data_IF_601048704734
#
_entry.id   IF_601048704734
#
_cell.length_a   1.000
_cell.length_b   1.000
_cell.length_c   1.000
_cell.angle_alpha   90.00
_cell.angle_beta   90.00
_cell.angle_gamma   90.00
#
_symmetry.space_group_name_H-M   'P 1'
#
loop_
_entity.id
_entity.type
_entity.pdbx_description
1 polymer ?
#
# COMPACT_ATOMS: atom_id res chain seq x y z
N UNK A 1 0.41 -15.53 -23.25
CA UNK A 1 1.43 -16.82 -23.43
C UNK A 1 2.79 -16.84 -23.28
N UNK A 2 3.42 -16.05 -24.15
CA UNK A 2 4.65 -15.85 -24.39
C UNK A 2 5.27 -14.66 -23.81
N UNK A 3 4.44 -13.50 -23.82
CA UNK A 3 4.77 -12.38 -22.59
C UNK A 3 4.66 -12.69 -21.34
N UNK A 4 3.82 -13.76 -21.18
CA UNK A 4 3.43 -14.08 -19.01
C UNK A 4 4.75 -15.04 -18.92
N UNK A 5 4.83 -15.70 -19.91
CA UNK A 5 6.13 -16.57 -19.91
C UNK A 5 7.37 -16.04 -19.24
N UNK A 6 7.73 -14.79 -20.40
CA UNK A 6 9.04 -14.11 -20.74
C UNK A 6 9.20 -12.91 -18.87
N UNK A 7 7.75 -12.53 -18.37
CA UNK A 7 7.54 -12.16 -16.85
C UNK A 7 7.98 -12.74 -16.32
N UNK A 8 7.28 -13.92 -16.04
CA UNK A 8 7.37 -14.91 -14.95
C UNK A 8 9.26 -14.89 -14.94
N UNK A 9 10.03 -15.66 -15.88
CA UNK A 9 11.11 -16.11 -16.30
C UNK A 9 12.21 -14.35 -15.25
N UNK A 10 11.66 -13.47 -16.03
CA UNK A 10 13.00 -12.10 -15.80
C UNK A 10 12.36 -11.77 -14.22
N UNK A 11 11.16 -12.15 -13.36
CA UNK A 11 11.10 -11.73 -11.90
C UNK A 11 11.56 -12.65 -11.03
N UNK A 12 11.91 -13.86 -11.57
CA UNK A 12 12.42 -15.03 -10.93
C UNK A 12 14.46 -15.05 -10.90
N UNK A 13 14.40 -14.55 -12.15
CA UNK A 13 15.67 -13.63 -12.64
C UNK A 13 16.25 -13.14 -11.64
N UNK A 14 15.46 -11.51 -11.62
CA UNK A 14 15.78 -10.28 -10.85
C UNK A 14 15.62 -11.21 -9.54
N UNK A 15 14.95 -11.54 -8.84
CA UNK A 15 14.35 -12.30 -7.48
C UNK A 15 16.22 -12.87 -7.23
N UNK A 16 16.18 -13.86 -7.87
CA UNK A 16 17.80 -14.37 -7.53
C UNK A 16 18.74 -13.70 -7.58
N UNK A 17 19.44 -12.61 -8.35
CA UNK A 17 19.67 -11.66 -8.11
C UNK A 17 20.19 -10.92 -7.25
N UNK A 18 18.85 -10.42 -6.93
CA UNK A 18 18.77 -9.76 -5.51
C UNK A 18 18.61 -10.56 -3.96
N UNK A 19 18.72 -11.52 -3.75
CA UNK A 19 18.79 -12.78 -2.92
C UNK A 19 20.47 -12.98 -2.90
N UNK A 20 21.26 -12.83 -3.94
CA UNK A 20 22.16 -13.61 -3.87
C UNK A 20 23.22 -12.11 -3.12
N UNK A 21 22.70 -10.98 -3.69
CA UNK A 21 22.93 -9.56 -3.36
C UNK A 21 22.85 -9.42 -1.87
N UNK A 22 21.56 -9.76 -1.47
CA UNK A 22 21.25 -10.17 0.04
C UNK A 22 22.59 -10.28 0.93
N UNK A 23 22.38 -11.46 0.35
CA UNK A 23 23.53 -12.51 1.00
C UNK A 23 25.10 -12.32 1.44
N UNK A 24 25.33 -11.70 0.32
CA UNK A 24 26.94 -10.70 0.41
C UNK A 24 26.73 -9.66 0.92
N UNK A 25 26.10 -8.86 1.15
CA UNK A 25 25.55 -7.86 2.13
C UNK A 25 25.59 -8.06 3.54
N UNK A 26 24.89 -8.85 3.57
CA UNK A 26 24.71 -10.02 4.93
C UNK A 26 25.90 -10.37 5.75
N UNK A 27 26.83 -10.97 4.76
CA UNK A 27 28.06 -11.34 5.19
C UNK A 27 29.18 -10.37 5.62
N UNK A 28 28.52 -9.29 4.55
CA UNK A 28 29.92 -8.01 4.75
C UNK A 28 29.39 -7.68 6.11
N UNK A 29 28.20 -7.22 6.60
CA UNK A 29 27.50 -6.73 7.48
C UNK A 29 28.14 -7.36 9.10
N UNK A 30 28.12 -8.45 8.76
CA UNK A 30 28.75 -9.71 10.14
C UNK A 30 30.07 -9.36 10.07
N UNK A 31 31.19 -9.24 9.11
CA UNK A 31 32.03 -8.73 9.40
C UNK A 31 32.61 -6.98 9.70
N UNK A 32 31.49 -6.69 9.38
CA UNK A 32 31.78 -5.29 9.75
C UNK A 32 31.23 -5.23 11.02
N UNK A 33 30.38 -5.65 11.70
CA UNK A 33 29.76 -6.02 12.99
C UNK A 33 30.97 -6.57 14.12
N UNK A 34 31.92 -7.46 13.37
CA UNK A 34 32.89 -8.14 14.47
C UNK A 34 34.13 -7.47 14.36
N UNK A 35 34.70 -6.80 12.90
CA UNK A 35 35.50 -5.61 13.31
C UNK A 35 35.27 -4.40 14.01
N UNK A 36 34.00 -4.19 13.98
CA UNK A 36 33.75 -2.93 15.26
C UNK A 36 34.15 -3.35 16.51
N UNK A 37 33.53 -4.84 16.54
CA UNK A 37 33.23 -5.50 17.74
C UNK A 37 35.35 -5.96 18.10
N UNK A 38 36.10 -5.84 17.56
CA UNK A 38 37.70 -6.05 17.76
C UNK A 38 37.72 -4.61 18.49
N UNK A 39 37.65 -3.64 17.70
CA UNK A 39 37.89 -2.08 17.64
C UNK A 39 37.67 -1.32 18.88
N UNK A 40 36.64 -1.47 19.12
CA UNK A 40 35.39 -1.18 20.01
C UNK A 40 35.30 -2.03 22.01
N UNK A 41 35.45 -3.29 21.65
CA UNK A 41 35.26 -4.31 22.85
C UNK A 41 33.62 -3.95 23.03
N UNK A 42 33.81 -3.83 24.82
CA UNK A 42 32.42 -4.02 25.47
C UNK A 42 31.77 -2.67 25.35
N UNK A 43 32.34 -1.74 24.96
CA UNK A 43 32.45 -0.24 24.89
C UNK A 43 30.92 0.09 24.09
N UNK A 44 31.16 -1.22 22.64
CA UNK A 44 29.94 -0.76 21.99
C UNK A 44 28.28 -1.00 22.48
N UNK A 45 28.87 -1.88 23.29
CA UNK A 45 27.54 -2.61 24.06
C UNK A 45 27.13 -1.57 25.22
N UNK A 46 27.90 -0.79 25.48
CA UNK A 46 27.78 0.58 26.64
C UNK A 46 27.19 1.46 26.14
N UNK A 47 27.97 1.84 24.86
CA UNK A 47 26.78 2.96 24.17
C UNK A 47 25.95 2.89 23.25
N UNK A 48 25.37 1.82 23.29
CA UNK A 48 24.16 0.94 22.44
C UNK A 48 22.82 1.83 22.90
N UNK A 49 22.27 1.68 24.43
CA UNK A 49 21.22 2.33 24.47
C UNK A 49 21.12 4.01 24.38
N UNK A 50 22.41 4.80 24.23
CA UNK A 50 22.23 5.49 24.15
C UNK A 50 22.04 6.33 22.73
N UNK A 51 23.04 5.49 21.77
CA UNK A 51 22.08 5.58 20.62
C UNK A 51 20.57 5.07 19.98
N UNK A 52 20.12 4.31 20.86
CA UNK A 52 19.08 3.64 20.91
C UNK A 52 17.99 4.66 21.07
N UNK A 53 18.44 5.37 22.77
CA UNK A 53 17.72 6.62 22.78
C UNK A 53 17.30 7.91 22.01
N UNK A 54 18.30 8.31 21.09
CA UNK A 54 19.03 9.20 19.94
C UNK A 54 18.22 8.77 19.01
N UNK A 55 17.83 7.33 18.18
CA UNK A 55 16.94 7.08 17.31
C UNK A 55 15.45 7.42 17.36
N UNK A 56 15.29 7.20 18.88
CA UNK A 56 13.79 7.40 19.50
C UNK A 56 13.49 9.20 19.62
N UNK A 57 14.69 9.69 19.78
CA UNK A 57 14.37 11.59 19.89
C UNK A 57 14.39 11.18 18.58
N UNK A 58 14.96 10.98 17.86
CA UNK A 58 14.99 12.06 16.47
C UNK A 58 13.49 11.41 15.68
N UNK A 59 13.43 10.05 15.82
CA UNK A 59 11.84 9.48 15.44
C UNK A 59 10.71 10.75 15.97
N UNK A 60 10.77 11.03 17.28
CA UNK A 60 9.66 11.29 18.05
C UNK A 60 9.83 13.16 17.63
N UNK A 61 10.60 13.68 17.31
CA UNK A 61 11.20 15.00 16.97
C UNK A 61 10.36 15.27 15.38
N UNK A 62 11.08 14.12 14.60
CA UNK A 62 10.49 14.45 13.58
C UNK A 62 8.62 14.09 13.39
N UNK A 63 7.84 13.23 13.98
CA UNK A 63 6.61 12.89 14.59
C UNK A 63 6.28 14.19 14.83
N UNK A 64 6.64 15.07 16.30
CA UNK A 64 6.35 16.44 16.17
C UNK A 64 6.32 17.06 15.09
N UNK A 65 7.29 17.44 14.24
CA UNK A 65 7.39 18.08 13.10
C UNK A 65 5.97 18.18 11.75
N UNK A 66 5.57 16.65 11.88
CA UNK A 66 4.19 16.03 11.25
C UNK A 66 2.93 16.88 11.53
N UNK A 67 2.90 16.28 12.77
CA UNK A 67 1.68 17.04 14.04
C UNK A 67 2.14 18.14 13.88
N UNK A 68 2.73 19.35 13.91
CA UNK A 68 2.95 20.46 13.99
C UNK A 68 2.27 21.10 12.16
N UNK A 69 2.40 20.32 11.12
CA UNK A 69 1.94 20.80 9.98
C UNK A 69 0.64 20.47 9.85
N UNK A 70 -0.20 19.15 10.39
CA UNK A 70 -1.48 18.95 11.00
C UNK A 70 -2.01 19.65 11.21
N UNK A 71 -1.70 20.10 12.62
CA UNK A 71 -2.45 21.19 13.55
C UNK A 71 -2.48 22.28 12.55
N UNK A 72 -1.37 22.59 12.09
CA UNK A 72 -1.47 24.03 11.09
C UNK A 72 -2.37 24.46 10.04
N UNK A 73 -2.67 23.22 9.58
CA UNK A 73 -3.27 22.88 8.16
C UNK A 73 -4.64 22.73 8.78
N UNK A 74 -5.18 22.36 9.69
CA UNK A 74 -6.50 22.05 10.64
C UNK A 74 -6.62 23.62 10.86
N UNK A 75 -6.19 24.26 11.20
CA UNK A 75 -6.02 25.38 12.28
C UNK A 75 -6.40 26.00 11.00
N UNK A 76 -5.29 26.53 9.97
CA UNK A 76 -5.81 27.36 8.56
C UNK A 76 -7.20 27.33 8.15
N UNK A 77 -7.50 26.00 7.70
CA UNK A 77 -9.07 25.16 7.44
C UNK A 77 -10.18 25.99 8.52
N UNK A 78 -10.22 25.82 9.55
CA UNK A 78 -10.82 26.63 10.76
C UNK A 78 -10.88 28.15 10.58
N UNK A 79 -10.13 28.62 10.17
CA UNK A 79 -10.11 30.12 10.13
C UNK A 79 -10.81 30.47 8.86
N UNK A 80 -10.31 29.89 7.98
CA UNK A 80 -10.80 29.49 6.75
C UNK A 80 -12.39 29.75 7.29
N UNK A 81 -13.01 28.63 7.51
CA UNK A 81 -14.27 27.96 7.69
C UNK A 81 -15.05 29.42 8.39
N UNK A 82 -14.06 30.07 9.52
CA UNK A 82 -14.67 31.16 10.51
C UNK A 82 -14.93 32.44 9.70
N UNK A 83 -13.85 33.02 8.83
CA UNK A 83 -14.24 33.99 7.74
C UNK A 83 -15.53 33.32 6.95
N UNK A 84 -15.39 32.59 6.47
CA UNK A 84 -17.04 32.20 5.33
C UNK A 84 -17.91 32.29 6.55
N UNK A 85 -18.19 31.93 7.50
CA UNK A 85 -19.43 31.92 8.54
C UNK A 85 -19.40 33.74 8.49
N UNK A 86 -18.37 34.59 9.00
CA UNK A 86 -18.60 35.99 8.84
C UNK A 86 -18.98 36.89 7.97
N UNK A 87 -18.82 36.22 6.44
CA UNK A 87 -18.91 37.09 5.15
C UNK A 87 -20.65 36.49 5.14
N UNK A 88 -20.48 35.56 5.10
CA UNK A 88 -22.68 34.97 5.34
C UNK A 88 -22.93 35.85 6.38
N UNK A 89 -22.57 36.26 7.69
CA UNK A 89 -23.52 36.54 8.56
C UNK A 89 -23.36 37.91 8.20
N UNK A 90 -22.54 38.72 7.37
CA UNK A 90 -22.34 40.33 7.33
C UNK A 90 -23.50 40.36 5.71
N UNK A 91 -23.32 39.28 5.16
CA UNK A 91 -24.32 39.57 3.35
C UNK A 91 -25.71 39.76 4.39
N UNK A 92 -26.26 38.66 5.35
CA UNK A 92 -27.27 38.63 6.20
C UNK A 92 -27.52 40.03 6.54
N UNK A 93 -26.82 40.69 7.18
CA UNK A 93 -27.17 41.69 8.25
C UNK A 93 -27.41 43.37 6.48
N UNK A 94 -26.49 43.06 5.90
CA UNK A 94 -26.63 44.02 4.69
C UNK A 94 -28.13 43.71 4.13
N UNK A 95 -29.09 42.90 3.81
CA UNK A 95 -29.96 42.31 3.74
C UNK A 95 -31.25 42.46 5.13
N UNK A 96 -31.21 43.31 6.11
CA UNK A 96 -31.71 43.02 6.74
C UNK A 96 -33.05 43.72 7.14
N UNK A 97 -33.43 44.83 6.07
CA UNK A 97 -34.23 45.10 5.71
C UNK A 97 -35.71 44.32 5.53
N UNK A 98 -35.29 42.88 5.30
CA UNK A 98 -36.36 41.93 5.87
C UNK A 98 -36.48 41.25 6.86
N UNK A 99 -37.58 41.17 7.42
CA UNK A 99 -38.19 40.63 8.97
C UNK A 99 -37.54 39.11 9.15
N UNK A 100 -37.50 38.58 8.01
CA UNK A 100 -36.79 37.30 8.66
C UNK A 100 -36.27 36.45 7.55
N UNK A 101 -35.12 35.86 7.68
CA UNK A 101 -34.34 35.07 6.52
C UNK A 101 -35.33 34.31 6.19
N UNK A 102 -35.06 33.96 4.80
CA UNK A 102 -35.70 33.44 4.02
C UNK A 102 -34.94 31.70 3.77
N UNK A 103 -35.56 30.73 3.86
CA UNK A 103 -34.94 29.09 3.90
C UNK A 103 -33.97 29.08 3.46
N UNK A 104 -33.58 29.35 2.14
CA UNK A 104 -32.03 28.80 1.94
C UNK A 104 -31.01 30.00 2.73
N UNK A 105 -31.38 31.05 3.33
CA UNK A 105 -30.35 31.68 3.63
C UNK A 105 -30.04 31.48 5.00
N UNK A 106 -31.28 30.78 5.65
CA UNK A 106 -30.85 30.02 7.13
C UNK A 106 -30.12 28.91 6.77
N UNK A 107 -30.73 27.90 5.92
CA UNK A 107 -30.21 26.72 5.49
C UNK A 107 -28.27 26.96 5.34
N UNK A 108 -27.87 27.80 4.64
CA UNK A 108 -26.46 28.64 3.96
C UNK A 108 -26.16 28.77 6.01
N UNK A 109 -26.64 29.62 6.42
CA UNK A 109 -25.83 29.95 7.75
C UNK A 109 -25.74 28.54 8.60
N UNK A 110 -26.72 27.56 8.80
CA UNK A 110 -26.65 26.15 9.87
C UNK A 110 -25.50 25.79 9.32
N UNK A 111 -25.72 25.20 7.49
CA UNK A 111 -24.43 24.19 7.56
C UNK A 111 -22.93 25.07 7.66
N UNK A 112 -22.71 26.57 7.29
CA UNK A 112 -21.78 27.27 7.22
C UNK A 112 -21.41 27.19 9.31
N UNK A 113 -22.53 27.12 9.82
CA UNK A 113 -22.00 26.97 11.37
C UNK A 113 -21.58 25.62 12.16
N UNK A 114 -22.26 24.47 11.48
CA UNK A 114 -22.03 23.15 11.33
C UNK A 114 -20.28 22.74 11.23
N UNK A 115 -19.86 23.52 9.60
CA UNK A 115 -18.71 23.53 9.26
C UNK A 115 -17.74 24.13 9.76
N UNK A 116 -18.01 24.73 10.45
CA UNK A 116 -17.06 25.65 11.60
C UNK A 116 -16.86 25.14 12.93
N UNK A 117 -18.05 24.25 13.61
CA UNK A 117 -17.80 23.65 14.69
C UNK A 117 -17.12 22.30 14.14
N UNK A 118 -17.52 21.80 13.43
CA UNK A 118 -16.24 20.60 13.01
C UNK A 118 -14.88 21.07 12.74
N UNK A 119 -14.82 21.76 11.45
CA UNK A 119 -13.28 22.57 11.65
C UNK A 119 -12.59 22.29 13.23
N UNK A 120 -13.55 23.09 14.34
CA UNK A 120 -13.00 23.67 15.37
C UNK A 120 -12.62 22.08 15.91
N UNK A 121 -13.58 21.06 15.99
CA UNK A 121 -13.38 19.61 16.59
C UNK A 121 -11.94 18.93 15.97
N UNK A 122 -11.89 19.01 14.95
CA UNK A 122 -10.88 18.51 14.14
C UNK A 122 -9.03 19.38 14.83
N UNK A 123 -9.32 20.76 14.76
CA UNK A 123 -8.32 21.23 15.31
C UNK A 123 -7.85 21.25 17.20
N UNK A 124 -8.75 21.23 17.55
CA UNK A 124 -8.38 20.84 18.84
C UNK A 124 -7.93 19.30 19.50
N UNK A 125 -8.69 18.15 18.13
CA UNK A 125 -8.34 17.07 18.23
C UNK A 125 -6.77 17.04 17.40
N UNK A 126 -6.27 17.89 16.88
CA UNK A 126 -4.95 17.74 16.47
C UNK A 126 -3.89 18.73 17.87
N UNK A 127 -4.21 19.72 17.64
CA UNK A 127 -3.84 20.02 19.40
C UNK A 127 -3.77 19.20 20.29
N UNK A 128 -4.56 18.54 20.70
CA UNK A 128 -4.39 17.02 21.90
C UNK A 128 -3.28 15.95 21.27
N UNK A 129 -2.91 15.85 20.19
CA UNK A 129 -2.06 15.28 19.24
C UNK A 129 -0.73 15.57 19.08
N UNK A 130 -0.79 17.11 19.57
CA UNK A 130 0.77 17.97 19.45
C UNK A 130 1.39 18.02 20.71
N UNK A 131 0.48 17.53 21.78
CA UNK A 131 0.61 18.29 23.21
C UNK A 131 1.15 16.54 23.27
N UNK A 132 0.45 15.29 22.43
CA UNK A 132 0.82 14.18 23.38
C UNK A 132 2.42 14.22 22.80
N UNK A 133 2.37 14.48 21.14
CA UNK A 133 3.61 13.85 21.04
C UNK A 133 5.07 15.13 21.17
N UNK A 134 4.63 16.27 21.97
CA UNK A 134 5.58 17.06 23.08
C UNK A 134 6.06 16.18 24.12
N UNK A 135 5.14 15.98 24.72
CA UNK A 135 5.77 14.87 25.61
C UNK A 135 6.58 13.75 25.73
N UNK A 136 6.17 13.07 24.60
CA UNK A 136 6.93 11.82 24.48
C UNK A 136 8.51 12.54 23.58
N UNK A 137 8.57 13.47 23.13
CA UNK A 137 9.68 13.74 22.56
C UNK A 137 10.34 14.66 23.81
N UNK A 138 10.16 15.24 24.95
CA UNK A 138 10.53 15.77 25.78
C UNK A 138 11.20 14.12 26.93
N UNK A 139 10.43 13.34 27.17
CA UNK A 139 10.65 12.02 27.54
C UNK A 139 11.67 11.77 26.73
N UNK A 140 12.10 11.16 25.88
CA UNK A 140 12.69 10.88 25.04
C UNK A 140 14.21 11.86 24.65
N UNK A 141 14.17 13.10 24.97
CA UNK A 141 15.25 14.18 25.11
C UNK A 141 15.74 13.45 26.55
N UNK A 142 14.67 13.53 27.78
CA UNK A 142 15.62 13.25 28.82
C UNK A 142 16.08 11.79 28.59
N UNK A 143 15.42 10.76 28.01
CA UNK A 143 16.57 9.31 28.18
C UNK A 143 17.50 9.61 27.80
N UNK A 144 18.05 10.31 26.72
CA UNK A 144 19.04 11.11 25.75
C UNK A 144 20.12 11.33 26.66
N UNK A 145 19.89 12.56 27.41
CA UNK A 145 20.73 13.20 28.08
C UNK A 145 21.05 12.37 29.86
N UNK A 146 20.12 11.26 30.11
CA UNK A 146 20.64 10.24 31.13
C UNK A 146 21.45 9.46 30.19
N UNK A 147 21.50 8.71 29.45
CA UNK A 147 22.35 7.57 28.33
C UNK A 147 23.64 8.73 28.15
N UNK A 148 24.05 9.92 28.00
CA UNK A 148 25.05 10.81 27.87
C UNK A 148 25.52 10.90 28.76
N UNK A 149 25.14 10.89 30.44
CA UNK A 149 25.24 11.03 31.62
C UNK A 149 26.23 9.77 31.88
N UNK A 150 25.58 8.83 31.92
CA UNK A 150 25.79 7.46 32.06
C UNK A 150 27.25 7.02 31.33
N UNK A 151 27.70 7.20 29.67
CA UNK A 151 28.45 6.78 29.04
C UNK A 151 29.40 7.60 28.84
N UNK A 152 28.91 8.92 28.74
CA UNK A 152 29.83 10.02 28.88
C UNK A 152 30.49 10.14 26.88
N UNK A 153 30.37 11.89 26.77
CA UNK A 153 31.18 12.24 25.40
C UNK A 153 32.48 11.55 24.83
N UNK A 154 33.03 11.57 25.36
CA UNK A 154 34.29 10.81 24.82
C UNK A 154 34.24 9.40 24.33
N UNK A 155 33.14 8.80 24.78
CA UNK A 155 33.09 7.26 24.51
C UNK A 155 32.08 7.34 23.52
N UNK A 156 30.86 8.09 23.45
CA UNK A 156 29.81 8.41 22.43
C UNK A 156 30.63 9.11 21.04
N UNK A 157 32.11 10.16 20.81
CA UNK A 157 32.59 10.19 19.90
C UNK A 157 33.34 9.33 18.84
N UNK A 158 34.09 8.47 19.84
CA UNK A 158 35.06 7.50 19.99
C UNK A 158 34.05 6.66 19.08
N UNK A 159 32.68 6.11 19.27
CA UNK A 159 32.00 4.72 18.83
C UNK A 159 30.80 5.46 17.83
N UNK A 160 30.77 6.59 17.54
CA UNK A 160 29.88 7.37 16.51
C UNK A 160 30.03 7.23 14.78
N UNK A 161 31.44 7.09 14.10
CA UNK A 161 31.40 6.55 13.40
C UNK A 161 31.40 5.31 12.72
N UNK A 162 31.93 4.41 13.87
CA UNK A 162 31.36 2.78 14.10
C UNK A 162 29.56 2.26 14.22
N UNK A 163 29.13 3.23 14.75
CA UNK A 163 27.32 3.35 14.31
C UNK A 163 27.14 3.69 13.65
N UNK A 164 27.01 4.72 12.63
CA UNK A 164 27.06 5.42 11.49
C UNK A 164 27.01 4.96 10.31
N UNK A 165 28.37 3.82 10.30
CA UNK A 165 28.50 2.52 9.32
C UNK A 165 27.70 1.71 9.50
N UNK A 166 27.53 0.92 10.51
CA UNK A 166 26.34 0.16 10.59
C UNK A 166 25.19 0.47 10.24
N UNK A 167 24.85 1.64 10.80
CA UNK A 167 23.51 1.82 10.67
C UNK A 167 23.20 1.85 9.15
N UNK A 168 24.12 2.56 8.20
CA UNK A 168 23.78 2.57 6.81
C UNK A 168 24.05 1.51 6.29
N UNK A 169 24.26 0.56 6.71
CA UNK A 169 24.70 -0.97 6.07
C UNK A 169 23.33 -1.80 6.50
N UNK A 170 22.46 -1.74 7.33
CA UNK A 170 21.72 -1.98 8.22
C UNK A 170 20.09 -0.97 7.42
N UNK A 171 20.27 0.30 7.33
CA UNK A 171 19.58 0.48 5.95
C UNK A 171 20.02 0.06 4.47
N UNK A 172 20.75 -0.50 4.10
CA UNK A 172 20.62 -0.83 3.01
C UNK A 172 21.01 -2.29 2.38
N UNK A 173 20.31 -3.13 3.68
CA UNK A 173 19.71 -4.56 3.83
C UNK A 173 18.31 -4.37 4.07
N UNK A 174 17.46 -3.09 4.78
CA UNK A 174 15.83 -3.24 4.63
C UNK A 174 15.58 -2.95 3.29
N UNK A 175 16.78 -1.91 2.15
CA UNK A 175 16.16 -1.71 1.19
C UNK A 175 16.06 -2.77 0.24
N UNK A 176 17.19 -3.54 0.50
CA UNK A 176 17.39 -4.97 -0.27
C UNK A 176 16.27 -5.98 0.30
N UNK A 177 16.09 -6.22 1.34
CA UNK A 177 14.75 -7.09 1.86
C UNK A 177 13.47 -6.70 1.08
N UNK A 178 13.89 -5.27 1.09
CA UNK A 178 12.29 -4.63 0.24
C UNK A 178 12.06 -4.65 -1.03
N UNK A 179 13.46 -4.64 -1.94
CA UNK A 179 13.06 -4.77 -2.78
C UNK A 179 12.59 -6.43 -3.30
N UNK A 180 13.14 -7.37 -2.59
CA UNK A 180 12.94 -8.95 -2.57
C UNK A 180 11.65 -9.08 -2.12
N UNK A 181 11.09 -8.63 -1.03
CA UNK A 181 10.01 -9.02 -1.17
C UNK A 181 8.88 -7.99 -2.38
N UNK A 182 9.43 -7.11 -3.05
CA UNK A 182 8.55 -6.77 -3.88
C UNK A 182 8.85 -7.52 -5.17
N UNK A 183 9.61 -8.18 -5.49
CA UNK A 183 9.87 -8.96 -6.57
C UNK A 183 9.66 -10.42 -6.04
N UNK A 184 9.36 -10.45 -5.38
CA UNK A 184 8.72 -12.12 -4.86
C UNK A 184 7.19 -11.95 -4.84
N UNK A 185 6.38 -10.76 -4.76
CA UNK A 185 5.25 -10.48 -4.92
C UNK A 185 4.71 -10.34 -6.57
N UNK A 186 5.76 -9.70 -7.37
CA UNK A 186 5.26 -9.75 -8.96
C UNK A 186 5.66 -10.85 -9.34
N UNK A 187 6.66 -11.68 -8.74
CA UNK A 187 6.69 -13.41 -9.72
C UNK A 187 5.64 -14.32 -9.12
N UNK A 188 4.87 -13.97 -7.76
CA UNK A 188 3.88 -14.95 -7.85
C UNK A 188 2.65 -14.25 -8.24
N UNK A 189 2.36 -12.83 -8.58
CA UNK A 189 1.14 -12.07 -9.44
C UNK A 189 1.30 -13.22 -10.86
N UNK A 190 2.39 -12.69 -11.36
CA UNK A 190 2.68 -13.38 -12.65
C UNK A 190 2.37 -14.64 -13.01
N UNK A 191 2.78 -15.95 -12.32
CA UNK A 191 3.02 -16.52 -11.63
C UNK A 191 0.98 -17.03 -12.19
N UNK A 192 0.48 -16.67 -11.18
CA UNK A 192 -1.12 -16.66 -10.45
C UNK A 192 -1.64 -16.12 -12.65
N UNK A 193 -1.21 -15.61 -12.85
CA UNK A 193 -1.78 -14.89 -14.68
C UNK A 193 -1.50 -15.87 -15.64
N UNK A 194 -0.42 -16.53 -15.83
CA UNK A 194 0.09 -17.28 -16.51
C UNK A 194 -0.74 -18.48 -16.20
N UNK A 195 -0.81 -19.06 -15.27
CA UNK A 195 -1.31 -20.44 -14.76
C UNK A 195 -2.94 -20.28 -15.25
N UNK A 196 -3.87 -18.90 -14.73
CA UNK A 196 -5.17 -18.58 -15.24
C UNK A 196 -5.10 -18.93 -16.96
N UNK A 197 -4.02 -18.17 -17.74
CA UNK A 197 -3.84 -18.12 -18.90
C UNK A 197 -4.05 -19.30 -19.74
N UNK A 198 -3.29 -20.06 -18.86
CA UNK A 198 -3.13 -21.76 -19.00
C UNK A 198 -4.42 -22.48 -18.94
N UNK A 199 -4.99 -22.15 -17.79
CA UNK A 199 -6.97 -22.93 -17.90
C UNK A 199 -7.33 -22.53 -18.52
N UNK A 200 -7.40 -21.06 -18.87
CA UNK A 200 -8.50 -20.40 -20.07
C UNK A 200 -8.27 -21.10 -21.48
N UNK A 201 -6.89 -21.36 -21.96
CA UNK A 201 -6.90 -22.02 -22.98
C UNK A 201 -6.97 -23.50 -22.90
N UNK A 202 -6.83 -23.98 -21.77
CA UNK A 202 -7.31 -25.42 -21.97
C UNK A 202 -9.25 -25.76 -21.69
N UNK A 203 -9.89 -25.04 -20.88
CA UNK A 203 -11.46 -24.25 -20.58
C UNK A 203 -11.73 -24.57 -22.64
N UNK A 204 -11.09 -23.35 -23.56
CA UNK A 204 -11.41 -23.39 -25.06
C UNK A 204 -11.21 -23.77 -25.39
N UNK A 205 -10.16 -25.10 -25.62
CA UNK A 205 -9.80 -26.33 -26.09
C UNK A 205 -11.00 -27.33 -26.20
N UNK A 206 -10.93 -27.67 -24.77
CA UNK A 206 -11.94 -28.83 -24.31
C UNK A 206 -13.85 -28.26 -25.05
N UNK A 207 -14.17 -27.17 -24.98
CA UNK A 207 -15.79 -26.52 -25.34
C UNK A 207 -14.76 -26.64 -26.76
N UNK A 208 -14.26 -26.41 -27.51
CA UNK A 208 -14.04 -26.44 -28.84
C UNK A 208 -13.97 -27.96 -29.73
N UNK A 209 -13.54 -28.62 -28.77
CA UNK A 209 -13.54 -30.06 -28.92
C UNK A 209 -15.21 -30.45 -28.74
N UNK A 210 -15.26 -30.36 -27.38
CA UNK A 210 -16.98 -30.91 -27.53
C UNK A 210 -18.17 -30.45 -28.38
N UNK A 211 -17.85 -29.15 -28.66
CA UNK A 211 -18.61 -28.51 -29.62
C UNK A 211 -18.29 -29.09 -31.07
N UNK A 212 -17.29 -29.54 -31.74
CA UNK A 212 -16.97 -30.07 -32.95
C UNK A 212 -17.65 -31.69 -32.81
N UNK A 213 -17.86 -32.53 -31.42
CA UNK A 213 -18.22 -33.67 -31.25
C UNK A 213 -19.88 -33.59 -31.58
N UNK A 214 -20.20 -32.55 -31.19
CA UNK A 214 -21.44 -32.47 -31.07
C UNK A 214 -22.09 -32.23 -32.17
N UNK A 215 -21.63 -31.44 -32.78
CA UNK A 215 -21.58 -30.56 -34.77
C UNK A 215 -21.33 -32.07 -35.12
N UNK A 216 -20.60 -33.08 -35.11
CA UNK A 216 -20.68 -34.71 -36.07
C UNK A 216 -21.49 -35.29 -35.74
N UNK A 217 -22.19 -35.48 -34.39
CA UNK A 217 -23.24 -36.54 -34.08
C UNK A 217 -24.20 -35.75 -34.63
N UNK A 218 -24.25 -34.64 -34.48
CA UNK A 218 -25.28 -34.34 -35.34
C UNK A 218 -25.90 -34.51 -36.32
N UNK A 219 -24.96 -34.14 -37.19
CA UNK A 219 -24.49 -34.32 -38.94
C UNK A 219 -24.86 -35.80 -39.32
N UNK A 220 -24.42 -36.57 -38.03
CA UNK A 220 -24.88 -38.12 -38.52
C UNK A 220 -26.01 -38.53 -37.79
N UNK A 221 -26.88 -38.36 -36.86
CA UNK A 221 -28.55 -38.23 -36.95
C UNK A 221 -28.86 -37.79 -38.15
N UNK A 222 -28.89 -36.60 -38.59
CA UNK A 222 -29.32 -36.06 -39.64
C UNK A 222 -29.54 -36.75 -40.97
N UNK A 223 -27.93 -37.03 -41.16
CA UNK A 223 -27.68 -38.36 -42.51
C UNK A 223 -28.05 -39.50 -42.23
N UNK A 224 -28.63 -40.10 -40.81
CA UNK A 224 -29.38 -41.64 -40.41
C UNK A 224 -30.68 -41.15 -40.94
N UNK A 225 -31.35 -40.03 -40.41
CA UNK A 225 -32.61 -39.67 -40.26
C UNK A 225 -33.22 -39.46 -42.17
N UNK A 226 -32.03 -38.95 -42.55
CA UNK A 226 -32.60 -38.13 -44.27
C UNK A 226 -32.50 -39.97 -44.90
N UNK A 227 -31.36 -40.76 -44.63
CA UNK A 227 -31.80 -42.46 -44.92
C UNK A 227 -32.80 -42.94 -44.50
N UNK A 228 -33.61 -42.93 -43.63
CA UNK A 228 -34.51 -43.91 -43.06
C UNK A 228 -36.19 -42.66 -44.12
N UNK A 229 -35.72 -41.52 -44.30
CA UNK A 229 -36.70 -41.11 -45.50
C UNK A 229 -36.82 -41.23 -46.89
N UNK A 230 -35.81 -42.27 -47.16
CA UNK A 230 -35.48 -42.86 -48.86
C UNK A 230 -36.23 -44.12 -48.71
N UNK A 231 -36.24 -44.64 -47.75
CA UNK A 231 -37.01 -46.18 -47.53
C UNK A 231 -38.64 -46.33 -47.02
N UNK A 232 -39.51 -45.94 -47.71
CA UNK A 232 -40.25 -45.92 -47.51
C UNK A 232 -40.94 -46.42 -48.81
N UNK A 233 -41.55 -47.60 -48.92
CA UNK A 233 -41.74 -48.76 -49.63
C UNK A 233 -43.58 -48.28 -50.02
N UNK A 234 -43.96 -48.31 -51.60
CA UNK A 234 -45.20 -48.52 -51.66
C UNK A 234 -46.40 -47.75 -52.11
N UNK A 235 -46.17 -47.56 -53.58
CA UNK A 235 -46.92 -47.31 -54.43
C UNK A 235 -47.94 -47.99 -54.01
N UNK A 236 -49.60 -48.04 -53.83
CA UNK A 236 -50.47 -48.97 -54.17
C UNK A 236 -50.63 -49.33 -55.97
N UNK A 237 -50.57 -50.75 -55.99
CA UNK A 237 -51.39 -51.16 -57.35
C UNK A 237 -52.63 -51.01 -57.57
N UNK A 238 -52.74 -49.93 -58.79
CA UNK A 238 -53.75 -49.28 -59.52
C UNK A 238 -54.82 -51.18 -60.17
N UNK A 239 -56.15 -50.97 -60.48
CA UNK A 239 -56.79 -52.74 -60.44
C UNK A 239 -57.50 -52.22 -61.92
N UNK A 240 -56.81 -52.97 -62.85
CA UNK A 240 -57.38 -53.61 -63.87
C UNK A 240 -58.71 -53.36 -64.48
N UNK A 241 -58.70 -51.89 -65.27
CA UNK A 241 -60.48 -52.57 -66.15
C UNK A 241 -60.13 -52.89 -67.81
N UNK A 242 -60.54 -53.07 -67.97
CA UNK A 242 -61.55 -53.94 -69.34
C UNK A 242 -60.41 -53.59 -70.65
#
# INVERSE_FOLDING_TARGET
>A
MNRTSGEVNGFERQLSEAQEQYKGLLEHFSWLHEECRAQHGGALERVRPYFEAAQVLNAASRRVQGVIREFSAAASVYAQAKSELKAIEEDLAYGAHKVSLDRDQQDGLSRATVRVLKCRQERDRREQDYVRALREYQEAQEAVEAGRAQVGDALIKRTQPSFRMLQKHQATLASEQTRISALQERARHAKTVYQNSMRELDRINVAVHAARKAHAEQAKEAALAAAELDETPGAPEAPAAA
#
